data_IF_011528504858
#
_entry.id   IF_011528504858
#
_cell.length_a   1.000
_cell.length_b   1.000
_cell.length_c   1.000
_cell.angle_alpha   90.00
_cell.angle_beta   90.00
_cell.angle_gamma   90.00
#
_symmetry.space_group_name_H-M   'P 1'
#
loop_
_entity.id
_entity.type
_entity.pdbx_description
1 polymer ?
#
# COMPACT_ATOMS: atom_id res chain seq x y z
N UNK A 1 18.52 -2.54 -17.66
CA UNK A 1 18.72 -3.76 -16.84
C UNK A 1 17.61 -4.66 -17.40
N UNK A 2 17.74 -5.79 -17.87
CA UNK A 2 16.84 -6.86 -18.68
C UNK A 2 16.46 -7.73 -18.27
N UNK A 3 15.46 -8.19 -16.95
CA UNK A 3 15.20 -9.38 -16.74
C UNK A 3 15.08 -10.46 -17.53
N UNK A 4 15.28 -10.94 -17.78
CA UNK A 4 15.61 -11.78 -19.19
C UNK A 4 15.16 -13.39 -18.36
N UNK A 5 13.54 -13.94 -18.35
CA UNK A 5 13.40 -15.11 -18.01
C UNK A 5 12.43 -15.04 -16.65
N UNK A 6 12.54 -13.61 -15.90
CA UNK A 6 11.55 -13.24 -15.08
C UNK A 6 9.91 -13.70 -15.32
N UNK A 7 8.91 -13.79 -14.53
CA UNK A 7 7.88 -14.05 -14.59
C UNK A 7 7.16 -12.53 -14.47
N UNK A 8 5.94 -12.73 -15.34
CA UNK A 8 5.42 -11.53 -15.55
C UNK A 8 4.85 -10.97 -13.85
N UNK A 9 4.85 -9.90 -13.32
CA UNK A 9 4.45 -9.38 -12.34
C UNK A 9 3.23 -7.82 -12.45
N UNK A 10 2.66 -8.45 -11.09
CA UNK A 10 1.90 -7.04 -11.18
C UNK A 10 2.26 -5.89 -10.11
N UNK A 11 3.05 -6.30 -9.29
CA UNK A 11 4.00 -5.57 -8.28
C UNK A 11 5.28 -5.38 -8.72
N UNK A 12 6.16 -4.47 -8.68
CA UNK A 12 7.66 -4.39 -8.56
C UNK A 12 8.06 -3.49 -7.75
N UNK A 13 9.21 -3.56 -6.89
CA UNK A 13 9.24 -2.61 -5.77
C UNK A 13 11.20 -2.81 -5.68
N UNK A 14 11.29 -1.64 -4.97
CA UNK A 14 13.16 -1.21 -5.03
C UNK A 14 13.56 -2.58 -3.94
N UNK A 15 14.21 -3.42 -3.75
CA UNK A 15 15.08 -3.55 -2.25
C UNK A 15 16.45 -3.04 -1.74
N UNK A 16 16.78 -3.21 -0.87
CA UNK A 16 18.00 -2.69 -0.63
C UNK A 16 19.18 -3.74 -1.72
N UNK A 17 20.49 -2.99 -2.08
CA UNK A 17 21.44 -3.15 -2.43
C UNK A 17 21.31 -3.18 -4.37
N UNK A 18 20.03 -2.76 -4.85
CA UNK A 18 19.66 -2.71 -6.29
C UNK A 18 19.08 -3.84 -6.45
N UNK A 19 18.59 -4.82 -5.47
CA UNK A 19 17.61 -5.69 -5.42
C UNK A 19 15.83 -5.20 -6.17
N UNK A 20 15.38 -5.95 -6.59
CA UNK A 20 14.06 -5.95 -7.10
C UNK A 20 13.55 -6.98 -6.81
N UNK A 21 12.18 -6.88 -5.90
CA UNK A 21 10.78 -7.84 -5.69
C UNK A 21 10.11 -7.53 -6.69
N UNK A 22 9.23 -8.76 -7.35
CA UNK A 22 8.47 -8.97 -8.22
C UNK A 22 7.27 -9.68 -7.46
N UNK A 23 6.32 -9.43 -7.60
CA UNK A 23 5.22 -10.37 -7.03
C UNK A 23 3.92 -10.19 -7.83
N UNK A 24 2.89 -11.19 -8.11
CA UNK A 24 2.24 -11.60 -8.18
C UNK A 24 0.92 -10.75 -7.95
N UNK A 25 -0.21 -10.49 -8.56
CA UNK A 25 -1.40 -9.93 -7.94
C UNK A 25 -2.15 -11.75 -7.64
N UNK A 26 -2.09 -12.14 -8.58
CA UNK A 26 -2.66 -13.60 -8.94
C UNK A 26 -1.75 -14.47 -8.84
N UNK A 27 -2.12 -15.62 -7.81
CA UNK A 27 -1.19 -17.21 -7.81
C UNK A 27 -1.47 -18.06 -8.95
N UNK A 28 -2.84 -17.92 -9.46
CA UNK A 28 -3.31 -18.58 -10.63
C UNK A 28 -3.26 -20.46 -10.50
N UNK A 29 -2.88 -20.81 -9.67
CA UNK A 29 -2.81 -21.86 -8.40
C UNK A 29 -0.98 -22.59 -8.84
N UNK A 30 -0.14 -21.46 -8.52
CA UNK A 30 1.35 -21.42 -8.67
C UNK A 30 1.63 -21.84 -7.08
N UNK A 31 2.81 -22.60 -6.75
CA UNK A 31 3.45 -22.57 -5.54
C UNK A 31 4.01 -21.14 -5.05
N UNK A 32 4.63 -20.58 -5.99
CA UNK A 32 5.54 -19.44 -5.65
C UNK A 32 4.57 -17.71 -6.58
N UNK A 33 4.50 -17.21 -5.91
CA UNK A 33 3.72 -15.83 -6.49
C UNK A 33 4.88 -14.35 -5.89
N UNK A 34 6.46 -14.64 -6.16
CA UNK A 34 6.94 -13.51 -5.63
C UNK A 34 8.54 -14.10 -5.85
N UNK A 35 9.24 -12.85 -6.90
CA UNK A 35 10.48 -13.19 -7.23
C UNK A 35 11.86 -12.25 -6.66
N UNK A 36 13.17 -12.66 -6.21
CA UNK A 36 13.74 -11.43 -5.88
C UNK A 36 14.85 -11.84 -6.94
N UNK A 37 15.54 -10.22 -7.98
CA UNK A 37 16.51 -10.52 -8.83
C UNK A 37 17.25 -9.56 -8.58
N UNK A 38 18.68 -9.72 -8.63
CA UNK A 38 20.00 -9.28 -7.79
C UNK A 38 19.62 -7.72 -9.53
N UNK A 39 21.06 -6.84 -9.36
CA UNK A 39 21.20 -5.54 -9.82
C UNK A 39 22.11 -6.07 -11.27
N UNK A 40 22.62 -7.42 -11.63
CA UNK A 40 22.91 -8.17 -12.73
C UNK A 40 21.68 -8.93 -13.46
N UNK A 41 20.42 -8.54 -13.25
CA UNK A 41 19.30 -9.66 -13.51
C UNK A 41 19.47 -10.84 -13.35
N UNK A 42 20.59 -11.61 -11.93
CA UNK A 42 20.52 -13.09 -11.71
C UNK A 42 19.37 -13.24 -10.69
N UNK A 43 18.38 -13.89 -10.62
CA UNK A 43 17.68 -14.73 -9.95
C UNK A 43 18.45 -15.18 -8.23
N UNK A 44 17.42 -14.63 -7.47
CA UNK A 44 17.71 -14.93 -6.02
C UNK A 44 17.66 -15.83 -5.52
N UNK A 45 16.02 -15.72 -5.13
CA UNK A 45 15.17 -16.59 -4.20
C UNK A 45 13.70 -15.86 -5.22
N UNK A 46 12.83 -17.00 -4.55
CA UNK A 46 11.41 -16.67 -5.21
C UNK A 46 10.56 -17.42 -3.86
N UNK A 47 8.98 -17.15 -3.78
CA UNK A 47 8.58 -17.48 -2.44
C UNK A 47 6.68 -17.37 -2.79
N UNK A 48 6.06 -17.93 -1.60
CA UNK A 48 4.87 -17.78 -1.75
C UNK A 48 4.41 -16.56 -1.26
N UNK A 49 3.55 -15.48 -1.63
CA UNK A 49 3.30 -14.50 -0.93
C UNK A 49 1.56 -14.55 -0.83
N UNK A 50 0.98 -15.86 -0.91
CA UNK A 50 -0.74 -15.63 -0.90
C UNK A 50 -1.10 -15.09 -2.31
N UNK A 51 -2.49 -15.24 -2.39
CA UNK A 51 -3.15 -14.71 -3.72
C UNK A 51 -3.81 -13.31 -3.27
N UNK A 52 -4.72 -12.76 -4.30
CA UNK A 52 -5.44 -11.62 -4.23
C UNK A 52 -4.73 -10.62 -3.21
N UNK A 53 -3.15 -10.32 -3.95
CA UNK A 53 -2.68 -9.10 -3.44
C UNK A 53 -3.57 -7.72 -4.05
N UNK A 54 -3.07 -6.85 -3.19
CA UNK A 54 -3.59 -5.54 -4.16
C UNK A 54 -2.51 -4.13 -3.49
N UNK A 55 -2.00 -4.30 -2.72
CA UNK A 55 -0.42 -3.40 -2.54
C UNK A 55 0.42 -4.23 -2.19
N UNK A 56 1.90 -3.97 -2.58
CA UNK A 56 2.96 -4.20 -1.77
C UNK A 56 3.97 -3.12 -1.64
N UNK A 57 4.55 -3.04 -0.98
CA UNK A 57 5.38 -1.88 -0.24
C UNK A 57 6.92 -2.24 0.34
N UNK A 58 7.82 -1.88 0.19
CA UNK A 58 9.00 -2.79 0.29
C UNK A 58 9.86 -1.15 1.42
N UNK A 59 10.46 -1.73 2.38
CA UNK A 59 11.23 -1.06 3.37
C UNK A 59 12.22 -1.07 3.22
N UNK A 60 13.11 -0.05 3.85
CA UNK A 60 14.30 0.15 3.64
C UNK A 60 15.89 -1.14 4.39
N UNK A 61 14.89 -1.23 4.83
CA UNK A 61 15.41 -2.50 5.79
C UNK A 61 15.34 -3.51 4.60
N UNK A 62 14.50 -3.92 3.59
CA UNK A 62 14.13 -5.10 2.81
C UNK A 62 13.36 -5.80 2.95
N UNK A 63 12.72 -5.46 4.00
CA UNK A 63 11.18 -5.99 4.36
C UNK A 63 10.16 -5.55 3.59
N UNK A 64 9.20 -5.96 3.34
CA UNK A 64 8.27 -6.25 2.54
C UNK A 64 6.74 -5.96 2.92
N UNK A 65 5.45 -5.21 3.09
CA UNK A 65 4.73 -5.57 3.15
C UNK A 65 3.34 -5.79 2.05
N UNK A 66 2.77 -6.45 2.35
CA UNK A 66 1.77 -6.92 1.60
C UNK A 66 0.11 -6.59 2.15
N UNK A 67 -0.16 -5.81 1.51
CA UNK A 67 -2.01 -6.29 1.18
C UNK A 67 -2.88 -6.47 0.39
N UNK A 68 -3.83 -7.50 1.07
CA UNK A 68 -4.88 -8.17 0.36
C UNK A 68 -6.00 -7.58 0.20
N UNK A 69 -7.00 -7.69 -1.23
CA UNK A 69 -8.35 -7.71 -1.53
C UNK A 69 -9.03 -8.72 -1.22
N UNK A 70 -10.78 -8.30 -1.33
CA UNK A 70 -11.28 -9.43 -0.85
C UNK A 70 -11.53 -10.65 -0.98
N UNK A 71 -11.45 -10.75 -2.16
CA UNK A 71 -11.25 -12.05 -2.61
C UNK A 71 -10.43 -12.92 -1.80
N UNK A 72 -9.88 -12.74 -1.06
CA UNK A 72 -8.15 -13.28 -0.15
C UNK A 72 -9.18 -14.29 1.06
N UNK A 73 -9.96 -13.32 1.22
CA UNK A 73 -11.13 -13.85 2.36
C UNK A 73 -11.88 -15.66 1.35
N UNK A 74 -12.36 -15.36 0.36
CA UNK A 74 -13.05 -16.45 -0.13
C UNK A 74 -11.99 -17.92 -0.22
N UNK A 75 -10.57 -17.79 -0.13
CA UNK A 75 -9.45 -18.41 -0.33
C UNK A 75 -9.07 -19.29 1.10
N UNK A 76 -9.62 -19.19 2.27
CA UNK A 76 -9.89 -19.37 3.47
C UNK A 76 -8.73 -18.54 4.59
N UNK A 77 -8.09 -19.33 5.57
CA UNK A 77 -7.29 -18.34 6.33
C UNK A 77 -5.76 -18.52 5.85
N UNK A 78 -5.36 -18.71 4.62
CA UNK A 78 -4.04 -18.39 4.07
C UNK A 78 -3.17 -17.03 4.09
N UNK A 79 -2.24 -16.86 4.17
CA UNK A 79 -1.63 -15.34 4.11
C UNK A 79 -3.08 -14.09 4.32
N UNK A 80 -3.35 -14.22 2.93
CA UNK A 80 -4.15 -13.30 2.62
C UNK A 80 -5.24 -13.24 3.23
N UNK A 81 -5.90 -14.17 4.00
CA UNK A 81 -7.22 -13.84 4.95
C UNK A 81 -6.59 -13.09 6.65
N UNK A 82 -5.22 -12.48 6.27
CA UNK A 82 -4.76 -11.63 7.53
C UNK A 82 -5.17 -10.21 7.02
N UNK A 83 -5.71 -9.82 5.79
CA UNK A 83 -5.18 -8.48 4.67
C UNK A 83 -4.28 -7.50 5.30
N UNK A 84 -3.55 -8.00 5.83
CA UNK A 84 -2.19 -7.03 5.69
C UNK A 84 -0.78 -8.76 6.86
N UNK A 85 -0.04 -8.40 5.75
CA UNK A 85 1.23 -9.33 6.54
C UNK A 85 2.41 -8.07 5.94
N UNK A 86 3.41 -9.15 7.24
CA UNK A 86 4.88 -8.23 6.68
C UNK A 86 5.59 -9.60 6.60
N UNK A 87 6.40 -9.47 5.30
CA UNK A 87 7.52 -10.26 5.02
C UNK A 87 9.35 -10.12 5.09
N UNK A 88 9.82 -10.75 5.44
CA UNK A 88 11.37 -10.60 5.57
C UNK A 88 11.75 -10.18 4.22
N UNK A 89 13.03 -10.30 3.53
CA UNK A 89 13.88 -10.17 2.25
C UNK A 89 14.15 -12.35 2.33
N UNK A 90 13.73 -12.59 2.97
CA UNK A 90 13.62 -14.21 3.32
C UNK A 90 12.58 -14.65 2.11
N UNK A 91 11.51 -13.59 2.15
CA UNK A 91 10.00 -14.22 2.15
C UNK A 91 9.48 -14.93 3.14
N UNK A 92 9.69 -14.87 3.87
CA UNK A 92 9.11 -15.67 5.24
C UNK A 92 8.02 -14.08 5.65
N UNK A 93 6.85 -15.21 6.33
CA UNK A 93 6.06 -13.80 7.22
C UNK A 93 6.97 -14.02 8.54
N UNK A 94 7.04 -12.50 8.62
CA UNK A 94 7.29 -11.93 10.02
C UNK A 94 6.43 -11.36 11.02
N UNK A 95 5.30 -10.97 10.54
CA UNK A 95 4.02 -10.83 10.73
C UNK A 95 2.88 -10.80 9.91
N UNK A 96 1.96 -10.83 11.03
CA UNK A 96 -0.08 -11.48 10.46
C UNK A 96 -0.31 -10.39 11.29
N UNK A 97 -1.82 -9.67 10.40
CA UNK A 97 -2.91 -9.03 10.76
C UNK A 97 -3.29 -10.14 11.67
N UNK A 98 -3.56 -10.16 13.34
CA UNK A 98 -4.18 -10.74 13.76
C UNK A 98 -5.83 -11.11 13.51
N UNK A 99 -6.04 -11.84 13.85
CA UNK A 99 -7.65 -12.66 13.78
C UNK A 99 -8.14 -12.39 15.48
N UNK A 100 -9.35 -12.18 15.21
CA UNK A 100 -10.29 -12.41 16.84
C UNK A 100 -9.65 -11.19 17.61
N UNK A 101 -9.48 -10.20 17.67
CA UNK A 101 -9.04 -8.64 18.10
C UNK A 101 -10.24 -8.18 18.50
N UNK A 102 -9.74 -6.69 19.29
CA UNK A 102 -10.71 -5.66 19.01
C UNK A 102 -10.33 -5.20 17.77
N UNK A 103 -9.27 -4.90 17.15
CA UNK A 103 -8.86 -4.50 15.63
C UNK A 103 -9.70 -4.85 15.05
N UNK A 104 -9.98 -3.96 14.04
CA UNK A 104 -10.96 -4.19 12.62
C UNK A 104 -10.50 -5.59 11.63
N UNK A 105 -11.12 -6.19 10.71
CA UNK A 105 -11.30 -6.95 9.81
C UNK A 105 -10.77 -6.11 8.79
N UNK A 106 -9.86 -6.83 8.26
CA UNK A 106 -9.10 -6.02 6.92
C UNK A 106 -9.38 -7.06 5.60
N UNK A 107 -10.98 -6.81 5.59
CA UNK A 107 -11.10 -7.38 4.11
C UNK A 107 -10.97 -6.91 2.78
N UNK A 108 -10.44 -5.80 2.71
CA UNK A 108 -9.81 -5.09 1.33
C UNK A 108 -8.81 -4.38 2.10
N UNK A 109 -8.17 -4.01 2.01
CA UNK A 109 -6.52 -2.91 2.12
C UNK A 109 -6.98 -1.87 0.80
N UNK A 110 -7.81 -0.76 1.00
CA UNK A 110 -8.16 0.09 0.12
C UNK A 110 -7.09 1.24 -0.24
N UNK A 111 -6.11 1.38 0.53
CA UNK A 111 -5.08 2.05 0.31
C UNK A 111 -3.72 1.55 1.51
N UNK A 112 -2.60 1.30 1.12
CA UNK A 112 -1.10 1.36 1.96
C UNK A 112 -0.08 2.13 1.81
N UNK A 113 0.25 2.39 2.99
CA UNK A 113 1.44 3.48 2.70
C UNK A 113 2.73 2.60 3.56
N UNK A 114 3.73 2.88 3.38
CA UNK A 114 5.16 3.17 4.20
C UNK A 114 5.76 4.00 4.40
N UNK A 115 6.65 4.10 5.92
CA UNK A 115 6.77 5.54 6.67
C UNK A 115 7.83 4.76 6.77
N UNK A 116 9.19 4.81 6.30
CA UNK A 116 10.52 3.99 7.03
C UNK A 116 10.00 2.16 7.11
N UNK A 117 9.86 1.96 8.55
CA UNK A 117 9.72 0.42 8.72
C UNK A 117 7.84 0.33 8.57
N UNK A 118 7.10 1.10 8.96
CA UNK A 118 5.68 1.28 9.61
C UNK A 118 4.80 1.55 8.28
N UNK A 119 4.09 0.13 8.45
CA UNK A 119 2.78 0.22 7.95
C UNK A 119 1.72 1.07 7.99
N UNK A 120 0.88 1.80 6.65
CA UNK A 120 -0.55 2.29 7.16
C UNK A 120 -1.42 1.94 6.14
N UNK A 121 -2.32 1.44 6.47
CA UNK A 121 -3.18 1.04 6.05
C UNK A 121 -4.65 1.77 5.95
N UNK A 122 -5.67 1.87 5.14
CA UNK A 122 -7.19 2.04 4.99
C UNK A 122 -7.76 0.64 5.01
N UNK A 123 -8.66 0.73 5.53
CA UNK A 123 -9.37 -0.57 5.50
C UNK A 123 -10.41 -0.97 5.28
N UNK A 124 -11.11 -1.54 4.37
CA UNK A 124 -13.00 -1.38 3.85
C UNK A 124 -13.61 -1.89 5.05
N UNK A 125 -15.00 -1.53 4.85
CA UNK A 125 -16.12 -1.67 6.07
C UNK A 125 -16.11 -0.82 7.01
N UNK A 126 -14.80 -1.05 7.88
CA UNK A 126 -14.98 0.31 8.83
C UNK A 126 -14.59 1.25 8.44
N UNK A 127 -13.96 1.50 7.36
CA UNK A 127 -13.00 2.56 6.76
C UNK A 127 -12.41 3.06 8.14
N UNK A 128 -11.65 2.30 8.82
CA UNK A 128 -10.37 2.55 9.52
C UNK A 128 -9.37 2.80 9.27
N UNK A 129 -8.40 3.91 9.76
CA UNK A 129 -6.79 3.81 9.47
C UNK A 129 -6.20 3.49 10.65
N UNK A 130 -5.07 2.37 10.25
CA UNK A 130 -4.64 1.01 10.90
C UNK A 130 -2.85 1.75 11.08
N UNK A 131 -2.32 1.72 11.65
CA UNK A 131 -1.12 1.67 11.68
C UNK A 131 -0.21 0.19 12.11
N UNK A 132 0.83 -0.45 12.00
CA UNK A 132 1.55 -0.91 12.31
C UNK A 132 3.15 -1.08 12.99
N UNK A 133 3.56 -0.85 13.55
CA UNK A 133 5.01 -0.56 14.12
C UNK A 133 5.59 -1.89 14.74
N UNK A 134 6.74 -1.92 14.09
CA UNK A 134 7.35 -3.24 14.76
C UNK A 134 6.24 -4.74 14.10
N UNK A 135 5.89 -5.36 15.53
CA UNK A 135 5.00 -6.30 15.63
C UNK A 135 3.18 -5.83 16.50
N UNK A 136 3.43 -4.60 16.45
CA UNK A 136 2.08 -3.81 16.94
C UNK A 136 1.44 -3.07 16.49
N UNK A 137 -0.36 -3.51 15.81
CA UNK A 137 -1.06 -3.00 14.94
C UNK A 137 -2.01 -1.64 16.08
N UNK A 138 -1.77 -1.08 15.86
CA UNK A 138 -2.65 0.11 16.21
C UNK A 138 -4.25 0.36 15.25
N UNK A 139 -5.03 0.87 15.85
CA UNK A 139 -6.72 1.13 14.80
C UNK A 139 -6.28 3.06 15.49
N UNK A 140 -6.64 3.63 14.44
CA UNK A 140 -6.51 4.97 14.72
C UNK A 140 -7.79 5.84 14.37
N UNK A 141 -8.86 4.71 14.47
CA UNK A 141 -10.44 5.20 14.25
C UNK A 141 -10.74 5.25 12.72
N UNK A 142 -12.33 5.57 12.40
CA UNK A 142 -12.75 6.29 11.22
C UNK A 142 -11.99 7.14 11.12
N UNK A 143 -11.36 6.85 9.67
CA UNK A 143 -11.51 7.85 8.78
C UNK A 143 -12.48 8.69 7.93
N UNK A 144 -12.29 10.09 7.91
CA UNK A 144 -13.36 10.77 7.43
C UNK A 144 -14.00 10.52 6.27
N UNK A 145 -13.40 9.75 5.20
CA UNK A 145 -13.54 9.59 3.95
C UNK A 145 -13.29 7.46 4.08
N UNK A 146 -14.15 7.47 3.05
CA UNK A 146 -13.92 5.85 2.94
C UNK A 146 -13.92 5.75 0.99
N UNK A 147 -13.35 4.66 0.95
CA UNK A 147 -12.91 4.24 -0.52
C UNK A 147 -11.35 5.34 -0.59
N UNK A 148 -10.10 5.42 -0.03
CA UNK A 148 -9.47 5.55 -0.64
C UNK A 148 -9.01 4.58 -1.06
N UNK A 149 -7.80 4.95 -2.30
CA UNK A 149 -7.29 5.19 -3.57
C UNK A 149 -6.13 4.69 -2.94
N UNK A 150 -5.45 5.66 -2.43
CA UNK A 150 -4.29 6.62 -1.95
C UNK A 150 -3.86 6.68 -0.70
N UNK A 151 -2.61 7.17 0.18
CA UNK A 151 -2.63 7.18 1.51
C UNK A 151 -0.67 7.92 1.40
N UNK A 152 -0.92 9.22 1.61
CA UNK A 152 0.25 9.99 1.71
C UNK A 152 0.64 9.82 3.56
N UNK A 153 1.49 9.80 3.73
CA UNK A 153 2.03 9.76 5.09
C UNK A 153 3.19 10.01 5.62
N UNK A 154 3.22 11.36 6.90
CA UNK A 154 4.74 12.00 7.33
C UNK A 154 4.19 12.53 8.46
N UNK A 155 4.57 11.44 9.22
CA UNK A 155 4.77 11.55 11.04
C UNK A 155 2.85 11.25 11.21
N UNK A 156 3.01 12.61 11.95
CA UNK A 156 1.56 12.88 12.33
C UNK A 156 0.08 13.32 11.00
N UNK A 157 1.17 13.28 9.78
CA UNK A 157 0.28 14.02 9.26
C UNK A 157 -0.11 13.05 7.95
N UNK A 158 -0.78 13.12 7.38
CA UNK A 158 -1.43 12.18 6.55
C UNK A 158 -2.29 12.96 5.67
N UNK A 159 -2.85 12.16 4.10
CA UNK A 159 -3.84 12.70 3.00
C UNK A 159 -4.29 11.42 2.17
N UNK A 160 -5.43 11.29 2.81
CA UNK A 160 -6.38 10.35 2.08
C UNK A 160 -6.52 10.46 0.69
N UNK A 161 -6.40 10.09 -0.38
CA UNK A 161 -7.11 10.17 -1.96
C UNK A 161 -7.89 9.28 -2.11
N UNK A 162 -9.19 9.88 -3.01
CA UNK A 162 -10.03 9.07 -3.74
C UNK A 162 -11.22 8.99 -2.66
N UNK A 163 -11.94 7.77 -3.14
CA UNK A 163 -13.78 8.51 -2.91
C UNK A 163 -15.03 8.01 -3.48
N UNK A 164 -15.68 7.73 -2.88
CA UNK A 164 -16.86 6.84 -3.96
C UNK A 164 -17.94 8.26 -4.61
N UNK A 165 -18.06 7.61 -5.90
CA UNK A 165 -19.36 8.67 -6.86
C UNK A 165 -18.65 9.90 -7.05
N UNK A 166 -19.13 11.05 -6.48
CA UNK A 166 -18.70 12.56 -6.47
C UNK A 166 -17.12 13.07 -5.90
N UNK A 167 -16.88 12.25 -4.85
CA UNK A 167 -15.54 12.17 -4.49
C UNK A 167 -14.48 11.86 -4.82
N UNK A 168 -14.48 11.44 -5.89
CA UNK A 168 -13.51 10.30 -6.83
C UNK A 168 -12.05 10.72 -6.44
N UNK A 169 -11.44 11.65 -7.22
CA UNK A 169 -9.88 12.24 -6.73
C UNK A 169 -9.81 13.04 -5.54
N UNK A 170 -10.76 12.60 -4.69
CA UNK A 170 -10.63 13.67 -3.31
C UNK A 170 -9.45 13.47 -2.32
N UNK A 171 -8.76 14.75 -2.43
CA UNK A 171 -7.69 14.28 -1.55
C UNK A 171 -7.96 15.70 -0.09
N UNK A 172 -8.08 14.24 0.56
CA UNK A 172 -8.32 14.99 2.59
C UNK A 172 -7.44 15.14 3.44
N UNK A 173 -6.67 16.23 3.52
CA UNK A 173 -5.64 16.39 4.86
C UNK A 173 -6.43 15.61 5.60
N UNK A 174 -5.47 14.97 6.87
CA UNK A 174 -5.73 14.32 7.81
C UNK A 174 -4.23 14.61 8.84
N UNK A 175 -4.65 14.61 10.19
CA UNK A 175 -3.95 14.53 11.37
C UNK A 175 -4.60 12.97 12.31
N UNK A 176 -3.01 12.43 12.49
CA UNK A 176 -3.33 11.34 13.35
C UNK A 176 -2.35 11.56 14.74
N UNK A 177 -3.83 11.41 15.56
CA UNK A 177 -3.38 12.01 17.34
C UNK A 177 -3.73 10.75 18.26
N UNK A 178 -3.48 11.08 19.45
CA UNK A 178 -4.10 10.53 20.68
C UNK A 178 -5.78 10.06 20.58
N UNK A 179 -6.43 11.22 19.88
CA UNK A 179 -7.98 11.25 19.95
C UNK A 179 -8.57 10.20 18.63
N UNK A 180 -7.14 9.77 17.70
CA UNK A 180 -7.17 9.25 15.88
C UNK A 180 -7.36 10.64 15.34
N UNK A 181 -8.00 9.59 13.54
CA UNK A 181 -7.78 10.37 13.31
C UNK A 181 -8.68 11.78 13.10
N UNK A 182 -8.38 13.24 12.52
CA UNK A 182 -8.90 14.24 12.37
C UNK A 182 -8.99 14.95 10.94
N UNK A 183 -9.57 15.53 10.51
CA UNK A 183 -9.35 16.60 9.01
C UNK A 183 -8.56 17.40 9.61
N UNK A 184 -7.90 17.78 8.72
CA UNK A 184 -6.15 18.92 8.95
C UNK A 184 -6.22 19.89 7.88
N UNK A 185 -7.49 20.27 6.98
CA UNK A 185 -7.17 21.11 6.35
C UNK A 185 -8.00 21.23 5.31
N UNK A 186 -8.00 21.88 4.10
CA UNK A 186 -9.55 22.15 2.85
C UNK A 186 -9.36 20.88 2.62
N UNK A 187 -10.32 20.29 1.77
CA UNK A 187 -10.23 19.36 1.00
C UNK A 187 -10.18 19.22 -0.36
N UNK A 188 -8.84 19.26 -1.53
CA UNK A 188 -8.64 19.47 -2.81
C UNK A 188 -9.22 18.40 -3.78
N UNK A 189 -8.95 18.49 -5.26
CA UNK A 189 -9.05 17.49 -5.71
C UNK A 189 -7.96 17.16 -6.60
N UNK A 190 -6.98 16.04 -6.67
CA UNK A 190 -6.20 15.97 -7.33
C UNK A 190 -6.70 15.91 -9.42
N UNK A 191 -5.99 16.80 -9.64
CA UNK A 191 -6.11 16.17 -11.50
C UNK A 191 -4.81 17.00 -11.96
N UNK A 192 -4.55 16.76 -12.97
CA UNK A 192 -3.64 16.71 -14.07
C UNK A 192 -2.99 18.36 -14.59
N UNK A 193 -1.67 18.78 -14.67
CA UNK A 193 -1.44 20.07 -14.39
C UNK A 193 -2.47 21.02 -15.63
N UNK A 194 -3.25 20.66 -16.47
CA UNK A 194 -4.18 21.09 -17.47
C UNK A 194 -5.49 21.36 -16.65
N UNK A 195 -5.72 20.98 -15.59
CA UNK A 195 -6.86 20.72 -14.69
C UNK A 195 -7.78 19.41 -14.94
N UNK A 196 -6.98 18.44 -16.06
CA UNK A 196 -8.03 17.26 -16.30
C UNK A 196 -7.77 16.33 -15.38
N UNK A 197 -9.22 15.69 -15.64
CA UNK A 197 -9.56 14.47 -14.48
C UNK A 197 -8.42 13.58 -14.43
N UNK A 198 -8.08 12.51 -13.50
CA UNK A 198 -7.17 11.55 -14.09
C UNK A 198 -7.58 10.40 -14.28
N UNK A 199 -7.43 9.19 -15.24
CA UNK A 199 -7.52 8.31 -15.83
C UNK A 199 -6.99 7.47 -16.31
N UNK A 200 -6.66 6.10 -15.70
CA UNK A 200 -6.07 5.47 -16.50
C UNK A 200 -4.63 5.50 -15.69
N UNK A 201 -4.58 6.09 -14.46
CA UNK A 201 -3.02 6.05 -13.91
C UNK A 201 -2.61 4.68 -13.16
N UNK A 202 -1.46 4.44 -13.43
CA UNK A 202 -0.78 3.59 -12.46
C UNK A 202 -0.06 4.60 -11.39
N UNK A 203 -0.16 4.41 -10.05
CA UNK A 203 0.13 5.22 -8.85
C UNK A 203 0.82 4.15 -8.12
N UNK A 204 1.61 4.59 -7.29
CA UNK A 204 2.40 4.49 -5.76
C UNK A 204 2.11 5.03 -4.91
N UNK A 205 2.09 5.36 -3.76
CA UNK A 205 2.62 5.89 -2.20
C UNK A 205 3.87 5.74 -1.48
N UNK A 206 4.36 6.50 -1.06
CA UNK A 206 5.22 5.60 -0.09
C UNK A 206 5.80 7.08 0.40
N UNK A 207 5.36 7.24 1.98
CA UNK A 207 5.93 8.22 2.86
C UNK A 207 5.26 9.75 2.46
N UNK A 208 5.40 10.96 2.26
CA UNK A 208 5.06 11.73 1.81
C UNK A 208 4.92 11.62 0.37
N UNK A 209 5.26 10.81 -0.12
CA UNK A 209 4.86 11.00 -1.72
C UNK A 209 3.81 9.97 -2.69
N UNK A 210 3.85 10.95 -3.80
CA UNK A 210 2.53 10.17 -4.90
C UNK A 210 3.65 10.08 -5.69
N UNK A 211 3.45 9.13 -6.42
CA UNK A 211 4.54 9.11 -8.22
C UNK A 211 2.75 8.20 -8.63
N UNK A 212 2.87 8.87 -9.95
CA UNK A 212 1.81 8.29 -10.93
C UNK A 212 2.39 8.28 -12.14
N UNK A 213 2.29 7.63 -13.28
CA UNK A 213 2.28 6.94 -14.52
C UNK A 213 1.61 7.19 -15.21
N UNK A 214 0.53 7.87 -16.24
CA UNK A 214 -0.09 8.01 -17.16
C UNK A 214 0.74 8.20 -18.57
N UNK A 215 -0.14 7.46 -19.43
CA UNK A 215 0.12 7.27 -21.02
C UNK A 215 1.94 7.51 -21.25
N UNK A 216 2.28 6.87 -20.26
CA UNK A 216 4.41 7.06 -20.12
C UNK A 216 4.74 8.26 -20.03
N UNK A 217 4.11 9.26 -19.34
CA UNK A 217 4.42 10.70 -18.60
C UNK A 217 4.43 10.26 -16.67
N UNK A 218 5.05 10.98 -16.14
CA UNK A 218 5.38 10.30 -14.70
C UNK A 218 5.04 11.80 -14.49
N UNK A 219 4.26 11.62 -13.34
CA UNK A 219 3.63 12.93 -12.62
C UNK A 219 4.11 12.69 -11.12
N UNK A 220 4.41 13.57 -10.09
CA UNK A 220 4.58 13.19 -8.86
C UNK A 220 3.64 14.70 -7.67
N UNK A 221 3.32 14.20 -6.75
CA UNK A 221 2.88 14.84 -5.78
C UNK A 221 3.55 14.69 -4.22
N UNK A 222 3.44 15.78 -3.51
CA UNK A 222 3.99 15.44 -2.20
C UNK A 222 2.48 15.81 -1.40
N UNK A 223 2.27 15.46 0.13
CA UNK A 223 2.00 15.34 0.81
C UNK A 223 1.40 17.03 1.38
N UNK A 224 2.42 17.68 1.36
CA UNK A 224 2.44 19.26 1.56
C UNK A 224 1.87 19.96 0.39
N UNK A 225 1.42 19.00 -0.69
CA UNK A 225 0.45 19.71 -1.92
C UNK A 225 -0.50 20.02 -1.33
N UNK A 226 -1.34 19.06 -0.67
CA UNK A 226 -2.03 19.19 -0.13
C UNK A 226 -2.55 19.33 1.60
N UNK A 227 -1.74 19.50 1.99
CA UNK A 227 -1.62 19.54 3.42
C UNK A 227 -0.11 20.73 3.85
N UNK A 228 -0.06 22.02 3.51
CA UNK A 228 1.12 22.74 3.24
C UNK A 228 1.49 23.33 5.10
N UNK A 229 0.85 22.70 6.11
CA UNK A 229 1.31 22.97 7.34
C UNK A 229 1.54 21.75 7.79
N UNK A 230 1.78 20.30 7.04
CA UNK A 230 2.49 19.74 7.81
C UNK A 230 3.98 19.26 7.50
#
# INVERSE_FOLDING_TARGET
MILSGARPADFMQPLPDGQVLLVDARTRGTAESAEVWDVAGTWVLSGHCGDAVEHVLATPSGDFWIGYFDEAAASGRGLGGHGLVRFGPDMQPRWRYPFNTDLPCIDDCEALNVHEEDAYASVYRAHHLISVRGSHGVDHGKAPQGGAAALLVHGEHAVLIGGYGADYDLATPISIDAKGVQVAGDQSRLVLPDGMEIRNARWTCRGPELHAIINGSWYRASLSDFHPEA
#
